data_IF_680667193956
#
_entry.id   IF_680667193956
#
_cell.length_a   1.000
_cell.length_b   1.000
_cell.length_c   1.000
_cell.angle_alpha   90.00
_cell.angle_beta   90.00
_cell.angle_gamma   90.00
#
_symmetry.space_group_name_H-M   'P 1'
#
loop_
_entity.id
_entity.type
_entity.pdbx_description
1 polymer ?
#
# COMPACT_ATOMS: atom_id res chain seq x y z
N UNK A 1 19.28 21.02 -3.67
CA UNK A 1 19.53 19.93 -5.36
C UNK A 1 18.40 19.18 -4.35
N UNK A 2 17.59 18.82 -5.39
CA UNK A 2 16.80 17.60 -4.91
C UNK A 2 17.42 16.21 -5.41
N UNK A 3 18.08 15.22 -4.47
CA UNK A 3 17.97 13.72 -4.47
C UNK A 3 17.44 13.52 -5.99
N UNK A 4 18.35 13.10 -7.24
CA UNK A 4 17.94 12.67 -8.37
C UNK A 4 17.47 10.89 -7.98
N UNK A 5 16.67 10.94 -8.92
CA UNK A 5 15.98 9.02 -8.49
C UNK A 5 17.35 8.21 -8.92
N UNK A 6 17.38 7.37 -8.25
CA UNK A 6 18.57 6.29 -8.70
C UNK A 6 18.13 5.38 -9.81
N UNK A 7 18.96 5.43 -10.82
CA UNK A 7 18.59 4.93 -12.26
C UNK A 7 19.45 3.09 -11.59
N UNK A 8 18.70 2.13 -11.67
CA UNK A 8 19.11 0.84 -11.49
C UNK A 8 20.03 0.31 -13.03
N UNK A 9 20.90 -0.45 -12.63
CA UNK A 9 21.67 -0.68 -13.72
C UNK A 9 20.40 -2.10 -14.20
N UNK A 10 20.81 -2.51 -15.28
CA UNK A 10 19.99 -3.77 -15.69
C UNK A 10 20.50 -5.16 -14.81
N UNK A 11 21.54 -5.39 -14.43
CA UNK A 11 22.53 -6.04 -13.39
C UNK A 11 21.40 -6.10 -12.19
N UNK A 12 21.31 -5.03 -11.61
CA UNK A 12 20.70 -4.87 -10.32
C UNK A 12 19.65 -5.77 -10.13
N UNK A 13 18.44 -5.08 -11.42
CA UNK A 13 17.69 -5.87 -11.20
C UNK A 13 17.40 -7.00 -11.86
N UNK A 14 18.31 -7.50 -12.80
CA UNK A 14 18.41 -9.09 -12.73
C UNK A 14 18.57 -9.90 -11.64
N UNK A 15 19.18 -9.79 -10.55
CA UNK A 15 19.50 -10.06 -9.33
C UNK A 15 18.37 -10.62 -8.38
N UNK A 16 17.54 -9.69 -8.95
CA UNK A 16 15.80 -10.10 -8.28
C UNK A 16 15.01 -10.63 -9.54
N UNK A 17 15.51 -11.01 -9.93
CA UNK A 17 14.13 -12.45 -10.95
C UNK A 17 13.40 -11.37 -12.47
N UNK A 18 14.00 -10.15 -12.21
CA UNK A 18 13.12 -9.54 -13.53
C UNK A 18 14.02 -8.69 -14.67
N UNK A 19 13.44 -8.91 -15.78
CA UNK A 19 14.21 -8.56 -16.98
C UNK A 19 14.05 -7.07 -17.30
N UNK A 20 14.82 -6.42 -17.81
CA UNK A 20 14.48 -5.04 -17.77
C UNK A 20 14.79 -5.41 -19.70
N UNK A 21 13.98 -4.80 -20.38
CA UNK A 21 13.82 -4.83 -21.66
C UNK A 21 14.61 -3.68 -22.17
N UNK A 22 15.43 -3.68 -23.38
CA UNK A 22 16.41 -2.98 -24.00
C UNK A 22 15.61 -1.67 -24.16
N UNK A 23 14.44 -0.65 -24.00
CA UNK A 23 13.42 0.15 -23.81
C UNK A 23 13.29 0.51 -22.74
N UNK A 24 13.61 -0.11 -21.30
CA UNK A 24 13.32 0.06 -20.40
C UNK A 24 14.53 0.83 -19.94
N UNK A 25 14.38 1.03 -18.25
CA UNK A 25 14.69 1.91 -16.78
C UNK A 25 13.89 1.10 -15.97
N UNK A 26 15.00 0.70 -15.11
CA UNK A 26 14.57 0.65 -13.29
C UNK A 26 15.03 1.93 -12.27
N UNK A 27 14.10 2.28 -11.45
CA UNK A 27 14.13 3.42 -10.62
C UNK A 27 13.51 2.80 -9.58
N UNK A 28 14.72 3.71 -8.75
CA UNK A 28 14.05 3.18 -6.93
C UNK A 28 13.84 4.59 -6.57
N UNK A 29 12.63 4.90 -5.61
CA UNK A 29 12.43 5.69 -4.74
C UNK A 29 11.97 5.27 -3.42
N UNK A 30 12.72 5.44 -2.66
CA UNK A 30 12.62 5.25 -1.12
C UNK A 30 13.11 3.36 -1.28
N UNK A 31 11.99 2.91 -0.70
CA UNK A 31 11.86 1.73 0.00
C UNK A 31 10.87 0.60 -1.69
N UNK A 32 10.43 1.56 -3.18
CA UNK A 32 9.98 1.20 -3.97
C UNK A 32 10.83 1.27 -5.46
N UNK A 33 10.33 0.00 -6.01
CA UNK A 33 11.64 -0.15 -7.15
C UNK A 33 10.43 -0.25 -8.21
N UNK A 34 10.43 0.51 -9.49
CA UNK A 34 9.87 0.46 -10.63
C UNK A 34 10.75 0.26 -11.87
N UNK A 35 9.84 -0.41 -12.28
CA UNK A 35 10.43 -0.78 -14.09
C UNK A 35 9.36 0.11 -15.31
N UNK A 36 10.16 0.84 -16.23
CA UNK A 36 9.25 2.18 -16.66
C UNK A 36 9.89 1.96 -18.26
N UNK A 37 9.19 2.60 -19.43
CA UNK A 37 9.46 2.52 -20.65
C UNK A 37 10.48 3.84 -20.95
N UNK A 38 12.24 3.49 -20.67
CA UNK A 38 13.20 4.41 -21.36
C UNK A 38 12.50 6.57 -21.39
N UNK A 39 11.60 6.06 -22.43
CA UNK A 39 11.43 7.58 -22.82
C UNK A 39 10.39 8.27 -21.72
N UNK A 40 9.67 7.47 -21.14
CA UNK A 40 8.84 7.89 -19.86
C UNK A 40 9.76 8.46 -18.49
N UNK A 41 10.91 7.88 -18.48
CA UNK A 41 11.85 7.85 -17.25
C UNK A 41 11.78 9.71 -16.95
N UNK A 42 11.82 10.16 -18.31
CA UNK A 42 11.20 11.71 -18.21
C UNK A 42 10.87 12.33 -17.53
N UNK A 43 9.42 11.85 -17.55
CA UNK A 43 8.38 11.94 -16.78
C UNK A 43 8.58 12.15 -15.36
N UNK A 44 9.15 11.39 -14.84
CA UNK A 44 10.07 10.76 -13.39
C UNK A 44 10.22 12.24 -12.91
N UNK A 45 9.71 13.14 -12.55
CA UNK A 45 10.12 14.94 -12.31
C UNK A 45 10.61 14.27 -10.72
N UNK A 46 11.69 14.86 -10.49
CA UNK A 46 12.16 14.95 -8.88
C UNK A 46 11.47 15.54 -7.73
N UNK A 47 10.80 16.78 -8.30
CA UNK A 47 9.91 17.39 -7.26
C UNK A 47 8.68 16.60 -7.02
N UNK A 48 8.26 15.49 -7.71
CA UNK A 48 6.94 14.76 -7.07
C UNK A 48 7.66 13.57 -6.17
N UNK A 49 9.18 13.45 -6.21
CA UNK A 49 9.43 12.81 -5.34
C UNK A 49 8.94 13.13 -4.13
N UNK A 50 9.51 14.63 -3.77
CA UNK A 50 8.94 15.31 -2.31
C UNK A 50 6.80 15.18 -2.09
N UNK A 51 6.94 15.14 -2.95
CA UNK A 51 5.23 15.58 -2.86
C UNK A 51 4.81 14.15 -2.33
N UNK A 52 5.49 12.68 -2.89
CA UNK A 52 5.12 11.43 -2.68
C UNK A 52 5.48 11.30 -1.14
N UNK A 53 6.57 11.71 -0.57
CA UNK A 53 7.15 11.74 0.93
C UNK A 53 6.51 12.58 1.69
N UNK A 54 5.88 13.63 1.44
CA UNK A 54 4.96 14.69 1.69
C UNK A 54 3.40 13.48 2.00
N UNK A 55 3.41 13.33 0.83
CA UNK A 55 1.69 12.31 0.94
C UNK A 55 1.92 11.34 2.15
N UNK A 56 3.25 10.40 2.12
CA UNK A 56 3.64 9.20 2.91
C UNK A 56 3.61 9.69 4.16
N UNK A 57 4.17 10.83 4.90
CA UNK A 57 4.12 11.42 6.04
C UNK A 57 3.04 11.65 6.46
N UNK A 58 2.23 12.73 5.89
CA UNK A 58 0.90 13.30 5.88
C UNK A 58 0.01 11.53 6.56
N UNK A 59 0.35 10.42 5.65
CA UNK A 59 -1.35 9.71 5.83
C UNK A 59 -0.43 8.59 6.91
N UNK A 60 0.88 8.97 7.22
CA UNK A 60 1.10 8.10 8.84
C UNK A 60 0.59 8.70 9.61
N UNK A 61 0.69 9.95 9.70
CA UNK A 61 0.64 10.97 11.10
C UNK A 61 -1.33 11.11 11.59
N UNK A 62 -1.86 10.95 10.28
CA UNK A 62 -3.19 10.55 10.11
C UNK A 62 -3.62 9.45 10.31
N UNK A 63 -3.12 8.12 10.02
CA UNK A 63 -3.59 6.83 10.32
C UNK A 63 -3.31 6.61 11.94
N UNK A 64 -2.32 7.74 12.50
CA UNK A 64 -2.02 7.45 13.96
C UNK A 64 -3.27 7.97 14.47
N UNK A 65 -3.30 9.28 14.18
CA UNK A 65 -4.90 9.91 14.92
C UNK A 65 -5.85 8.85 14.90
N UNK A 66 -6.26 8.98 13.85
CA UNK A 66 -7.45 7.74 13.41
C UNK A 66 -6.71 6.49 14.30
N UNK A 67 -6.17 5.73 14.56
CA UNK A 67 -6.48 4.84 15.62
C UNK A 67 -6.56 5.57 16.74
N UNK A 68 -5.71 6.30 17.42
CA UNK A 68 -5.77 6.69 18.74
C UNK A 68 -7.58 7.23 18.54
N UNK A 69 -8.21 7.90 17.85
CA UNK A 69 -9.60 7.72 18.23
C UNK A 69 -10.72 6.77 18.24
N UNK A 70 -10.39 5.75 17.37
CA UNK A 70 -10.91 4.52 17.58
C UNK A 70 -10.13 3.97 18.88
N UNK A 71 -9.65 4.07 19.34
CA UNK A 71 -8.76 3.43 20.73
C UNK A 71 -9.76 4.16 21.71
N UNK A 72 -9.49 4.97 21.94
CA UNK A 72 -10.18 6.36 22.90
C UNK A 72 -11.94 5.80 22.73
N UNK A 73 -12.85 5.89 21.58
CA UNK A 73 -14.25 5.23 21.48
C UNK A 73 -13.80 3.82 22.25
N UNK A 74 -13.23 2.71 21.96
CA UNK A 74 -13.26 1.77 21.87
C UNK A 74 -13.48 1.44 23.67
N UNK A 75 -11.97 2.03 24.33
CA UNK A 75 -11.89 2.50 25.29
C UNK A 75 -13.28 2.53 26.35
N UNK A 76 -13.82 3.79 25.53
CA UNK A 76 -15.06 4.48 26.16
C UNK A 76 -16.28 3.21 26.40
N UNK A 77 -16.52 2.69 25.58
CA UNK A 77 -17.57 1.54 25.36
C UNK A 77 -16.72 0.63 26.62
N UNK A 78 -16.29 0.04 26.67
CA UNK A 78 -15.49 -0.59 27.29
C UNK A 78 -15.34 -0.59 29.24
N UNK A 79 -15.73 0.74 29.35
CA UNK A 79 -15.65 1.66 30.71
C UNK A 79 -17.43 1.55 30.77
N UNK A 80 -17.89 1.48 29.72
CA UNK A 80 -19.26 1.67 30.18
C UNK A 80 -20.27 0.58 30.41
N UNK A 81 -19.42 -0.56 29.56
CA UNK A 81 -19.95 -1.78 29.68
C UNK A 81 -19.51 -2.42 31.26
N UNK A 82 -18.59 -1.68 31.63
CA UNK A 82 -18.01 -2.49 32.75
C UNK A 82 -18.91 -1.69 33.88
N UNK A 83 -19.17 -0.67 33.94
CA UNK A 83 -20.11 -0.07 35.08
C UNK A 83 -21.74 -0.35 34.84
N UNK A 84 -22.17 -0.67 33.75
CA UNK A 84 -23.58 -1.43 33.69
C UNK A 84 -23.77 -2.49 34.07
N UNK A 85 -22.47 -3.57 34.16
CA UNK A 85 -22.44 -5.26 34.21
C UNK A 85 -22.23 -4.86 35.90
N UNK A 86 -21.84 -3.97 36.52
CA UNK A 86 -21.78 -3.96 37.96
C UNK A 86 -22.93 -3.45 38.50
N UNK A 87 -23.44 -2.19 37.86
CA UNK A 87 -25.00 -1.82 38.30
C UNK A 87 -26.06 -2.72 38.47
N UNK A 88 -26.24 -3.79 37.02
CA UNK A 88 -27.10 -4.75 37.10
C UNK A 88 -26.43 -6.02 38.64
N UNK A 89 -25.37 -6.66 38.78
CA UNK A 89 -24.85 -7.15 39.68
C UNK A 89 -25.20 -7.28 41.16
N UNK A 90 -25.82 -5.37 41.42
CA UNK A 90 -26.37 -5.29 42.72
C UNK A 90 -28.15 -5.33 43.21
N UNK A 91 -28.62 -5.66 42.06
CA UNK A 91 -29.70 -6.05 42.39
C UNK A 91 -30.03 -7.38 42.87
N UNK A 92 -30.43 -8.15 43.95
CA UNK A 92 -30.93 -8.96 44.81
C UNK A 92 -32.27 -9.54 44.18
N UNK A 93 -32.32 -10.50 42.76
CA UNK A 93 -33.43 -11.55 42.72
C UNK A 93 -33.34 -10.98 40.71
N UNK A 94 -32.34 -11.35 40.09
CA UNK A 94 -32.93 -11.25 39.26
C UNK A 94 -32.09 -13.01 38.04
N UNK A 95 -32.77 -14.32 37.94
CA UNK A 95 -32.57 -15.57 37.32
C UNK A 95 -31.07 -15.37 36.58
N UNK A 96 -30.19 -15.96 37.34
CA UNK A 96 -28.73 -15.58 36.92
C UNK A 96 -28.75 -17.02 36.03
N UNK A 97 -28.91 -16.67 34.46
CA UNK A 97 -28.63 -17.46 33.34
C UNK A 97 -27.02 -17.37 33.22
N UNK A 98 -26.97 -18.85 33.84
CA UNK A 98 -25.14 -19.57 34.14
C UNK A 98 -24.70 -19.31 32.76
N UNK A 99 -24.28 -18.22 31.93
CA UNK A 99 -23.45 -18.57 30.71
C UNK A 99 -22.03 -18.42 30.67
N UNK A 100 -21.79 -19.62 31.01
CA UNK A 100 -20.37 -19.71 31.47
C UNK A 100 -19.27 -19.44 30.59
N UNK A 101 -19.65 -18.13 30.04
CA UNK A 101 -18.68 -17.17 29.14
C UNK A 101 -17.70 -16.06 29.89
N UNK A 102 -16.78 -17.08 30.17
CA UNK A 102 -15.42 -16.04 31.18
C UNK A 102 -15.86 -14.86 30.44
N UNK A 103 -15.30 -13.66 31.26
CA UNK A 103 -14.93 -12.17 30.10
C UNK A 103 -14.12 -11.95 29.69
N UNK A 104 -13.73 -12.59 28.49
CA UNK A 104 -13.02 -12.12 27.45
C UNK A 104 -12.58 -10.80 27.04
N UNK A 105 -11.10 -10.71 27.80
CA UNK A 105 -10.96 -9.11 27.72
C UNK A 105 -10.63 -8.92 25.97
N UNK A 106 -11.48 -7.67 25.65
CA UNK A 106 -11.34 -7.51 24.05
C UNK A 106 -10.36 -6.40 24.63
N UNK A 107 -9.03 -7.28 24.11
CA UNK A 107 -7.86 -5.56 23.81
C UNK A 107 -7.81 -5.10 22.65
N UNK A 108 -7.84 -3.72 22.25
CA UNK A 108 -8.03 -3.35 21.27
C UNK A 108 -6.70 -3.46 20.46
N UNK A 109 -7.63 -3.90 19.16
CA UNK A 109 -6.12 -4.36 17.86
C UNK A 109 -6.16 -2.91 17.26
N UNK A 110 -5.65 -2.06 16.86
CA UNK A 110 -5.01 -1.59 15.65
C UNK A 110 -5.64 -1.39 14.57
N UNK A 111 -6.20 0.13 14.40
CA UNK A 111 -7.44 -0.30 13.20
C UNK A 111 -6.60 -0.07 11.83
N UNK A 112 -6.78 -0.90 10.83
CA UNK A 112 -6.00 -0.84 9.63
C UNK A 112 -6.85 -0.28 8.54
N UNK A 113 -6.58 1.25 8.06
CA UNK A 113 -7.04 1.68 6.88
C UNK A 113 -7.05 1.60 5.96
N UNK A 114 -8.26 1.75 4.89
CA UNK A 114 -8.53 1.42 3.47
C UNK A 114 -7.83 2.54 2.28
N UNK A 115 -6.85 2.36 1.59
CA UNK A 115 -7.23 3.24 0.62
C UNK A 115 -7.37 2.82 -0.53
N UNK A 116 -7.34 4.13 -1.23
CA UNK A 116 -7.46 3.99 -2.82
C UNK A 116 -6.41 5.16 -3.93
N UNK A 117 -5.61 4.63 -4.31
CA UNK A 117 -5.14 5.30 -5.30
C UNK A 117 -5.79 5.35 -6.74
N UNK A 118 -6.40 6.33 -7.11
CA UNK A 118 -7.30 6.36 -8.19
C UNK A 118 -6.70 6.37 -9.67
N UNK A 119 -5.23 7.18 -9.77
CA UNK A 119 -5.06 7.06 -11.04
C UNK A 119 -3.19 6.60 -10.58
N UNK A 120 -3.43 5.31 -10.58
CA UNK A 120 -1.76 4.34 -10.35
C UNK A 120 -0.80 4.10 -11.04
N UNK A 121 -1.18 4.64 -12.62
CA UNK A 121 0.07 4.29 -13.39
C UNK A 121 0.82 3.05 -13.25
N UNK A 122 2.05 3.70 -13.16
CA UNK A 122 3.35 2.40 -12.94
C UNK A 122 2.80 1.21 -11.63
N UNK A 123 2.14 2.42 -10.14
CA UNK A 123 2.41 2.02 -8.55
C UNK A 123 3.11 2.30 -7.83
N UNK A 124 3.54 3.24 -8.53
CA UNK A 124 4.84 3.43 -7.18
C UNK A 124 4.62 3.95 -5.82
N UNK A 125 3.65 5.37 -5.77
CA UNK A 125 3.00 5.49 -4.63
C UNK A 125 2.00 4.12 -4.02
N UNK A 126 0.97 3.39 -4.48
CA UNK A 126 0.64 2.43 -3.42
C UNK A 126 1.42 0.86 -3.18
N UNK A 127 2.40 1.34 -4.54
CA UNK A 127 3.80 0.23 -3.38
C UNK A 127 4.91 0.44 -2.05
N UNK A 128 5.01 2.24 -2.41
CA UNK A 128 5.30 2.98 -1.45
C UNK A 128 4.39 2.61 0.18
N UNK A 129 3.40 3.02 -0.15
CA UNK A 129 2.13 3.09 0.88
C UNK A 129 2.14 1.83 1.51
N UNK A 130 2.42 0.62 1.21
CA UNK A 130 2.24 -0.82 1.37
C UNK A 130 3.45 -1.09 1.94
N UNK A 131 4.34 -0.32 1.48
CA UNK A 131 5.54 -0.71 2.54
C UNK A 131 6.64 -0.10 3.50
N UNK A 132 5.29 1.26 3.92
CA UNK A 132 6.04 2.58 4.26
C UNK A 132 4.95 2.86 5.40
N UNK A 133 3.57 2.61 5.28
CA UNK A 133 2.57 3.01 6.09
C UNK A 133 2.12 1.89 6.76
N UNK A 134 2.81 1.97 8.64
CA UNK A 134 2.41 0.72 9.25
C UNK A 134 0.77 0.40 9.30
N UNK A 135 0.00 1.06 9.44
CA UNK A 135 -1.39 1.10 9.55
C UNK A 135 -2.47 0.57 8.66
N UNK A 136 -2.02 0.92 7.43
CA UNK A 136 -2.60 0.49 6.31
C UNK A 136 -2.97 -1.22 6.16
N UNK A 137 -4.08 -1.24 5.82
CA UNK A 137 -4.88 -2.47 5.57
C UNK A 137 -4.86 -2.76 3.92
N UNK A 138 -5.02 -2.14 3.40
CA UNK A 138 -4.28 -2.33 2.16
C UNK A 138 -4.91 -1.27 0.70
N UNK A 139 -4.07 -1.33 -0.03
CA UNK A 139 -4.52 0.16 -0.84
C UNK A 139 -4.80 -0.31 -2.14
N UNK A 140 -6.17 -0.09 -2.52
CA UNK A 140 -6.89 -0.58 -4.29
C UNK A 140 -5.78 0.83 -5.04
N UNK A 141 -5.04 0.03 -6.26
CA UNK A 141 -4.20 0.97 -6.58
C UNK A 141 -5.04 0.68 -8.49
N UNK A 142 -5.49 1.71 -8.79
CA UNK A 142 -6.68 1.96 -9.83
C UNK A 142 -5.71 2.65 -11.28
N UNK A 143 -6.28 2.27 -12.39
CA UNK A 143 -5.65 2.70 -13.51
C UNK A 143 -7.09 2.00 -15.04
N UNK A 144 -7.10 3.40 -15.44
CA UNK A 144 -7.89 3.40 -16.67
C UNK A 144 -7.50 2.41 -17.87
N UNK A 145 -5.97 2.37 -17.59
CA UNK A 145 -5.51 2.14 -18.75
C UNK A 145 -5.07 0.38 -18.47
N UNK A 146 -5.04 -0.51 -19.76
CA UNK A 146 -4.56 -1.55 -19.42
C UNK A 146 -2.85 -2.04 -19.63
N UNK A 147 -2.52 -1.06 -19.95
CA UNK A 147 -0.72 -0.55 -20.09
C UNK A 147 -0.04 -0.21 -18.87
N UNK A 148 -0.92 0.33 -18.22
CA UNK A 148 -0.41 0.94 -17.21
C UNK A 148 -0.64 -0.07 -15.96
N UNK A 149 -2.14 -0.82 -15.88
CA UNK A 149 -2.27 -2.08 -15.26
C UNK A 149 -1.40 -3.13 -15.00
N UNK A 150 -0.87 -3.28 -16.30
CA UNK A 150 0.01 -4.19 -16.50
C UNK A 150 1.19 -4.01 -16.04
N UNK A 151 1.79 -2.56 -16.20
CA UNK A 151 2.96 -2.37 -16.18
C UNK A 151 3.10 -2.34 -14.00
N UNK A 152 2.02 -1.78 -13.58
CA UNK A 152 1.65 -2.01 -12.11
C UNK A 152 1.86 -3.44 -12.14
N UNK A 153 1.36 -4.56 -12.05
CA UNK A 153 1.00 -5.47 -11.44
C UNK A 153 2.78 -6.55 -12.20
N UNK A 154 3.55 -6.21 -13.02
CA UNK A 154 4.96 -6.20 -13.22
C UNK A 154 5.43 -5.36 -11.91
N UNK A 155 5.38 -4.26 -11.68
CA UNK A 155 6.42 -3.77 -10.24
C UNK A 155 5.44 -4.20 -9.59
N UNK A 156 4.68 -5.04 -8.73
CA UNK A 156 4.07 -5.28 -7.71
C UNK A 156 4.64 -6.72 -7.77
N UNK A 157 5.02 -7.88 -8.57
CA UNK A 157 5.87 -9.02 -8.82
C UNK A 157 7.31 -8.24 -8.01
N UNK A 158 7.95 -7.23 -8.71
CA UNK A 158 8.59 -6.69 -8.62
C UNK A 158 9.21 -6.26 -7.06
N UNK A 159 8.18 -5.69 -6.41
CA UNK A 159 8.30 -5.56 -4.78
C UNK A 159 8.04 -6.32 -3.50
N UNK A 160 7.32 -7.41 -4.02
CA UNK A 160 6.48 -8.17 -3.54
C UNK A 160 6.28 -9.74 -4.30
N UNK A 161 8.05 -9.98 -3.82
CA UNK A 161 7.91 -11.14 -4.36
C UNK A 161 7.58 -12.73 -3.82
N UNK A 162 6.85 -13.45 -4.49
CA UNK A 162 6.46 -14.75 -3.36
C UNK A 162 7.31 -15.19 -2.50
N UNK A 163 8.35 -15.73 -3.17
CA UNK A 163 9.59 -16.05 -2.50
C UNK A 163 10.25 -16.04 -1.22
N UNK A 164 9.91 -14.14 -0.91
CA UNK A 164 10.68 -13.66 -0.20
C UNK A 164 9.72 -13.62 1.26
N UNK A 165 10.07 -13.50 2.75
CA UNK A 165 9.21 -13.27 3.61
C UNK A 165 9.17 -11.70 3.25
N UNK A 166 8.10 -10.96 4.25
CA UNK A 166 7.79 -9.54 4.04
C UNK A 166 8.58 -8.71 5.17
N UNK A 167 9.10 -8.82 5.34
CA UNK A 167 10.34 -8.28 6.61
C UNK A 167 11.93 -8.41 5.87
N UNK A 168 11.54 -8.75 4.56
CA UNK A 168 12.82 -8.40 3.62
C UNK A 168 12.28 -7.33 2.51
N UNK A 169 11.14 -7.09 2.09
CA UNK A 169 10.61 -6.08 1.55
C UNK A 169 11.40 -4.80 1.38
N UNK A 170 11.23 -4.40 3.14
CA UNK A 170 12.33 -2.96 3.35
C UNK A 170 13.78 -3.23 2.89
N UNK A 171 14.43 -4.09 3.49
CA UNK A 171 15.83 -4.22 2.92
C UNK A 171 16.64 -4.18 1.83
N UNK A 172 15.93 -3.90 1.05
CA UNK A 172 16.41 -3.85 -0.55
C UNK A 172 17.81 -2.81 -0.22
N UNK A 173 18.13 -2.52 0.55
CA UNK A 173 19.66 -2.00 -0.06
C UNK A 173 20.36 -2.76 0.12
N UNK A 174 21.03 -1.19 -1.50
CA UNK A 174 22.20 -1.09 -2.35
C UNK A 174 23.23 -1.96 -1.93
N UNK A 175 23.35 -3.02 -1.41
CA UNK A 175 24.82 -3.65 -1.15
C UNK A 175 25.33 -3.84 -2.41
N UNK A 176 26.68 -2.86 -2.67
CA UNK A 176 27.30 -2.97 -4.04
C UNK A 176 27.31 -3.98 -4.82
N UNK A 177 27.20 -3.37 -5.89
CA UNK A 177 27.30 -4.77 -7.20
C UNK A 177 28.80 -4.91 -6.97
N UNK A 178 29.45 -5.94 -6.65
CA UNK A 178 30.39 -6.35 -7.20
C UNK A 178 30.76 -7.03 -8.68
N UNK A 179 31.61 -6.47 -9.12
CA UNK A 179 31.66 -6.24 -10.87
C UNK A 179 31.90 -7.40 -11.07
N UNK A 180 31.09 -8.87 -11.86
CA UNK A 180 31.22 -9.84 -12.49
C UNK A 180 30.15 -9.51 -13.82
N UNK A 181 30.83 -9.97 -15.17
CA UNK A 181 29.97 -9.72 -16.01
C UNK A 181 29.82 -11.02 -16.69
N UNK A 182 28.62 -11.11 -16.34
CA UNK A 182 27.65 -12.44 -17.33
C UNK A 182 27.04 -11.65 -18.74
N UNK A 183 27.36 -12.21 -19.58
CA UNK A 183 26.54 -11.89 -20.70
C UNK A 183 25.45 -13.04 -20.23
N UNK A 184 23.95 -12.33 -20.40
CA UNK A 184 22.67 -13.24 -20.02
C UNK A 184 21.75 -13.05 -21.52
N UNK A 185 22.14 -14.16 -22.47
CA UNK A 185 21.15 -14.13 -23.52
C UNK A 185 19.92 -14.32 -23.45
N UNK A 186 19.18 -13.15 -24.40
CA UNK A 186 17.61 -12.76 -24.12
C UNK A 186 16.71 -14.59 -23.86
N UNK A 187 16.33 -14.63 -23.30
CA UNK A 187 15.14 -15.83 -23.15
C UNK A 187 14.26 -15.08 -22.84
N UNK A 188 12.87 -15.77 -23.67
CA UNK A 188 11.41 -15.33 -23.59
C UNK A 188 10.76 -14.66 -21.91
N UNK A 189 10.36 -13.41 -22.05
CA UNK A 189 10.17 -12.74 -20.76
C UNK A 189 9.23 -13.91 -19.94
N UNK A 190 9.86 -14.37 -18.99
CA UNK A 190 9.32 -14.85 -17.73
C UNK A 190 7.98 -13.97 -17.00
N UNK A 191 6.58 -14.64 -16.89
CA UNK A 191 5.68 -14.05 -16.47
C UNK A 191 6.31 -14.04 -15.14
N UNK A 192 6.61 -13.08 -14.09
CA UNK A 192 6.70 -12.98 -12.99
C UNK A 192 5.54 -14.02 -12.27
N UNK A 193 6.84 -14.71 -11.25
CA UNK A 193 6.23 -16.14 -10.51
C UNK A 193 5.13 -15.86 -9.39
N UNK A 194 4.27 -14.38 -9.55
CA UNK A 194 3.11 -14.01 -9.03
C UNK A 194 3.85 -13.09 -8.27
N UNK A 195 2.40 -12.47 -7.24
CA UNK A 195 2.65 -11.68 -5.94
C UNK A 195 2.28 -12.31 -4.68
N UNK A 196 3.33 -11.59 -3.73
CA UNK A 196 3.34 -12.67 -2.57
C UNK A 196 1.83 -11.89 -1.83
N UNK A 197 1.26 -13.11 -1.41
CA UNK A 197 -0.16 -13.01 -1.10
C UNK A 197 -0.57 -12.46 0.62
N UNK A 198 0.78 -11.78 1.08
CA UNK A 198 0.23 -10.86 1.99
C UNK A 198 0.48 -9.02 1.34
N UNK A 199 0.97 -9.04 0.67
CA UNK A 199 0.89 -7.81 -0.63
C UNK A 199 -0.27 -7.12 -0.21
N UNK A 200 -0.40 -5.76 0.57
CA UNK A 200 -1.56 -5.28 0.94
C UNK A 200 -2.12 -3.93 -0.38
N UNK A 201 -1.92 -4.15 -1.63
CA UNK A 201 -2.06 -3.43 -2.97
C UNK A 201 -2.89 -4.52 -3.75
N UNK A 202 -3.99 -3.99 -4.14
CA UNK A 202 -5.10 -4.34 -5.08
C UNK A 202 -5.45 -4.33 -5.89
N UNK A 203 -4.58 -4.87 -7.44
CA UNK A 203 -4.78 -4.09 -8.71
C UNK A 203 -6.45 -3.60 -9.13
N UNK A 204 -6.65 -2.65 -9.72
CA UNK A 204 -8.14 -2.35 -10.62
C UNK A 204 -7.77 -2.29 -11.54
N UNK A 205 -9.02 -2.21 -12.45
CA UNK A 205 -8.64 -1.30 -14.13
C UNK A 205 -10.23 -0.44 -13.93
N UNK A 206 -10.49 0.01 -13.93
CA UNK A 206 -11.59 0.56 -14.30
C UNK A 206 -11.46 2.47 -14.36
N UNK A 207 -12.73 3.24 -14.69
CA UNK A 207 -13.23 4.41 -14.43
C UNK A 207 -12.73 4.55 -12.80
N UNK A 208 -12.15 5.88 -12.34
CA UNK A 208 -11.90 6.11 -10.76
C UNK A 208 -13.24 6.87 -10.09
N UNK A 209 -14.09 7.45 -11.38
CA UNK A 209 -14.93 7.82 -10.76
C UNK A 209 -16.45 7.57 -10.20
N UNK A 210 -16.33 5.98 -11.42
CA UNK A 210 -17.53 5.15 -11.13
C UNK A 210 -16.77 4.11 -10.05
N UNK A 211 -15.65 3.90 -10.25
CA UNK A 211 -15.15 3.24 -8.79
C UNK A 211 -15.04 3.78 -7.31
N UNK A 212 -15.61 4.89 -7.29
CA UNK A 212 -15.56 6.26 -6.24
C UNK A 212 -16.73 5.87 -5.72
N UNK A 213 -17.87 5.77 -7.16
CA UNK A 213 -19.22 5.77 -6.61
C UNK A 213 -19.99 4.32 -6.46
N UNK A 214 -19.06 3.69 -6.64
CA UNK A 214 -19.24 1.91 -6.02
C UNK A 214 -19.31 1.69 -4.73
N UNK A 215 -18.10 2.24 -4.06
CA UNK A 215 -17.63 2.60 -2.91
C UNK A 215 -18.14 3.72 -1.93
N UNK A 216 -18.97 4.27 -1.95
CA UNK A 216 -19.85 5.52 -1.61
C UNK A 216 -20.43 5.01 -0.37
N UNK A 217 -20.91 3.75 0.20
CA UNK A 217 -21.68 2.84 0.98
C UNK A 217 -20.53 2.97 2.51
N UNK A 218 -21.20 2.87 3.30
CA UNK A 218 -20.60 2.61 4.63
C UNK A 218 -19.24 1.12 4.84
N UNK A 219 -19.89 0.05 4.27
CA UNK A 219 -19.20 -1.08 4.89
C UNK A 219 -17.77 -1.38 3.34
N UNK A 220 -18.45 -0.44 2.74
CA UNK A 220 -17.13 -1.03 1.20
C UNK A 220 -16.30 0.83 1.36
N UNK A 221 -16.76 1.86 1.77
CA UNK A 221 -16.09 2.80 1.58
C UNK A 221 -14.35 2.69 2.29
N UNK A 222 -13.37 3.54 1.31
CA UNK A 222 -12.47 4.05 1.54
C UNK A 222 -11.94 4.99 2.41
N UNK A 223 -10.86 4.75 3.69
CA UNK A 223 -10.62 5.61 4.27
C UNK A 223 -10.08 6.93 3.98
N UNK A 224 -9.41 6.48 3.06
CA UNK A 224 -8.59 7.59 2.49
C UNK A 224 -8.28 7.77 0.82
N UNK A 225 -8.48 8.36 0.06
CA UNK A 225 -8.11 8.45 -1.35
C UNK A 225 -7.18 9.56 -1.88
N UNK A 226 -6.35 8.81 -2.71
CA UNK A 226 -5.04 9.89 -3.05
C UNK A 226 -5.85 10.45 -4.08
N UNK A 227 -5.92 11.72 -4.82
CA UNK A 227 -6.00 11.64 -6.27
C UNK A 227 -5.10 12.58 -6.55
N UNK A 228 -3.95 11.95 -7.60
CA UNK A 228 -3.00 12.74 -8.27
C UNK A 228 -2.99 12.80 -9.94
N UNK A 229 -4.01 13.21 -10.34
CA UNK A 229 -4.33 13.39 -11.90
C UNK A 229 -3.05 14.62 -12.14
N UNK A 230 -2.68 14.19 -13.78
CA UNK A 230 -2.37 15.75 -14.63
C UNK A 230 -3.58 16.36 -14.99
N UNK A 231 -2.84 17.55 -14.02
CA UNK A 231 -3.83 18.88 -14.40
C UNK A 231 -4.79 18.93 -12.91
N UNK A 232 -5.62 19.08 -13.03
CA UNK A 232 -6.40 19.37 -11.59
C UNK A 232 -7.42 18.16 -11.34
N UNK A 233 -7.58 18.41 -9.92
CA UNK A 233 -8.17 17.00 -9.58
C UNK A 233 -10.17 17.51 -9.39
N UNK A 234 -9.74 18.29 -10.51
CA UNK A 234 -11.84 19.26 -9.99
C UNK A 234 -12.77 17.93 -10.49
N UNK A 235 -12.40 17.49 -11.46
CA UNK A 235 -13.43 16.27 -12.28
C UNK A 235 -13.68 14.99 -11.44
N UNK A 236 -12.77 14.99 -10.16
CA UNK A 236 -12.84 13.95 -8.88
C UNK A 236 -13.40 14.46 -7.70
N UNK A 237 -14.21 15.19 -7.77
CA UNK A 237 -14.59 16.11 -6.43
C UNK A 237 -15.77 16.59 -6.42
N UNK A 238 -16.57 16.18 -7.20
CA UNK A 238 -17.80 16.00 -7.39
C UNK A 238 -18.79 14.91 -6.92
#
# INVERSE_FOLDING_TARGET
MAPQPILLSARTVAKYGIHIRANEAAFRENSATIVMPSKEAAFLNPVQEFNRDLSTIAIITWSQMLDGEKRQRFEARNRARSKRAKAVSGEPDAKRIKTDEEPHEHTYQSYKFKALEALSATGLRSIRYAKEIPLLGFVQANDLSATAVQALRRNLALNFPPDRPVNEWIKMDVEQADEEEHEVEAEADPTPSGIHPDCKVHVNQGDAISLMYEHRDLPKRYDLIDLDPYGTASPFLD
#
